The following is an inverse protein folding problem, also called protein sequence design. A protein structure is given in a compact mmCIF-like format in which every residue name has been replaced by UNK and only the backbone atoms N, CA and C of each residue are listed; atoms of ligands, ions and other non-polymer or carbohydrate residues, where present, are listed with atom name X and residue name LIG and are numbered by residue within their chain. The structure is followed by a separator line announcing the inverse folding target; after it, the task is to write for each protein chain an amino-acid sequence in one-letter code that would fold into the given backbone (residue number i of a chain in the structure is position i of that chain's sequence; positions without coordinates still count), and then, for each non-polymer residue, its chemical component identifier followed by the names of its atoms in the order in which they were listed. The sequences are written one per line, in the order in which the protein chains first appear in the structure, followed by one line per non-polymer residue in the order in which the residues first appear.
data_IF_547466355766
#
_entry.id   IF_547466355766
#
_cell.length_a   1.000
_cell.length_b   1.000
_cell.length_c   1.000
_cell.angle_alpha   90.00
_cell.angle_beta   90.00
_cell.angle_gamma   90.00
#
_symmetry.space_group_name_H-M   'P 1'
#
loop_
_entity.id
_entity.type
_entity.pdbx_description
1 polymer ?
#
# COMPACT_ATOMS: atom_id res chain seq x y z
N UNK A 1 -14.82 4.95 -7.39
CA UNK A 1 -14.16 3.33 -6.93
C UNK A 1 -13.64 3.21 -5.99
N UNK A 2 -13.18 3.91 -4.80
CA UNK A 2 -12.77 3.51 -3.55
C UNK A 2 -14.30 3.41 -2.55
N UNK A 3 -15.01 4.51 -2.57
CA UNK A 3 -16.53 3.67 -1.66
C UNK A 3 -17.29 2.56 -2.12
N UNK A 4 -17.07 2.55 -3.41
CA UNK A 4 -17.97 1.26 -3.96
C UNK A 4 -17.59 -0.17 -3.65
N UNK A 5 -16.11 -0.39 -3.86
CA UNK A 5 -15.63 -1.39 -3.78
C UNK A 5 -15.32 -1.60 -1.95
N UNK A 6 -15.18 -0.62 -0.88
CA UNK A 6 -15.21 -0.75 0.39
C UNK A 6 -16.35 -1.29 0.78
N UNK A 7 -18.14 -0.31 0.63
CA UNK A 7 -19.23 -1.21 0.55
C UNK A 7 -19.34 -2.57 0.60
N UNK A 8 -18.96 -3.07 -0.51
CA UNK A 8 -19.13 -4.49 -0.94
C UNK A 8 -18.07 -5.13 -0.85
N UNK A 9 -16.93 -5.00 0.12
CA UNK A 9 -15.93 -5.84 0.96
C UNK A 9 -16.68 -5.64 2.61
N UNK A 10 -17.65 -4.82 2.20
CA UNK A 10 -18.18 -4.32 4.44
C UNK A 10 -19.25 -6.03 4.31
N UNK A 11 -20.09 -5.22 3.19
CA UNK A 11 -21.26 -6.77 2.97
C UNK A 11 -20.07 -8.21 3.21
N UNK A 12 -19.28 -8.60 2.86
CA UNK A 12 -18.67 -9.28 2.48
C UNK A 12 -18.08 -9.85 4.24
N UNK A 13 -17.88 -8.94 4.90
CA UNK A 13 -16.81 -8.74 6.23
C UNK A 13 -18.53 -9.53 7.01
N UNK A 14 -19.94 -8.19 6.72
CA UNK A 14 -20.68 -9.12 7.55
C UNK A 14 -20.74 -10.32 7.31
N UNK A 15 -21.10 -10.93 5.73
CA UNK A 15 -21.40 -11.90 5.81
C UNK A 15 -20.81 -13.15 6.89
N UNK A 16 -19.06 -12.57 6.93
CA UNK A 16 -18.06 -13.70 7.73
C UNK A 16 -18.07 -13.98 8.96
N UNK A 17 -19.05 -12.35 9.28
CA UNK A 17 -19.47 -12.39 11.02
C UNK A 17 -20.38 -13.49 11.00
N UNK A 18 -21.57 -12.65 10.27
CA UNK A 18 -22.98 -13.93 10.38
C UNK A 18 -22.42 -15.55 10.65
N UNK A 19 -21.45 -15.97 10.00
CA UNK A 19 -21.55 -17.19 9.65
C UNK A 19 -20.24 -18.00 10.86
N UNK A 20 -19.48 -17.18 11.17
CA UNK A 20 -18.02 -17.53 12.20
C UNK A 20 -18.51 -16.71 13.55
N UNK A 21 -19.52 -15.89 14.06
CA UNK A 21 -19.86 -15.29 14.77
C UNK A 21 -18.85 -14.07 15.46
N UNK A 22 -18.50 -13.52 14.23
CA UNK A 22 -17.40 -12.18 14.63
C UNK A 22 -18.42 -11.02 14.29
N UNK A 23 -18.20 -9.82 15.24
CA UNK A 23 -18.56 -8.79 14.95
C UNK A 23 -17.54 -8.23 14.80
N UNK A 24 -18.02 -6.55 13.41
CA UNK A 24 -17.55 -5.67 13.02
C UNK A 24 -17.94 -4.50 13.54
N UNK A 25 -17.33 -3.80 14.08
CA UNK A 25 -17.33 -2.27 14.19
C UNK A 25 -17.16 -1.51 13.71
N UNK A 26 -17.04 -0.74 12.41
CA UNK A 26 -16.93 -0.12 11.13
C UNK A 26 -16.80 1.88 11.75
N UNK A 27 -15.94 2.90 11.76
CA UNK A 27 -15.89 3.80 11.29
C UNK A 27 -14.91 3.93 10.17
N UNK A 28 -15.88 4.89 9.20
CA UNK A 28 -15.69 5.58 8.32
C UNK A 28 -14.64 6.90 8.02
N UNK A 29 -13.42 6.79 7.85
CA UNK A 29 -12.69 7.84 7.39
C UNK A 29 -12.43 8.18 6.08
N UNK A 30 -12.22 9.86 5.90
CA UNK A 30 -11.64 9.66 4.52
C UNK A 30 -10.07 10.33 4.53
N UNK A 31 -10.13 9.43 3.31
CA UNK A 31 -8.16 9.66 3.18
C UNK A 31 -8.30 9.66 1.98
N UNK A 32 -6.85 9.98 1.36
CA UNK A 32 -6.60 10.57 -0.33
C UNK A 32 -6.98 12.14 -0.85
N UNK A 33 -7.23 11.10 -1.95
CA UNK A 33 -8.31 12.31 -3.37
C UNK A 33 -9.61 12.71 -1.78
N UNK A 34 -10.31 11.70 -1.67
CA UNK A 34 -11.55 12.38 -0.81
C UNK A 34 -11.16 13.38 1.02
N UNK A 35 -10.30 12.90 1.46
CA UNK A 35 -9.51 13.86 2.34
C UNK A 35 -9.14 15.43 1.53
N UNK A 36 -8.16 15.03 0.24
CA UNK A 36 -8.63 16.28 -0.01
C UNK A 36 -9.22 17.46 -0.44
N UNK A 37 -10.13 16.98 -0.73
CA UNK A 37 -11.63 17.35 -1.54
C UNK A 37 -12.04 18.27 -0.38
N UNK A 38 -12.68 17.79 0.92
CA UNK A 38 -13.17 17.86 2.28
C UNK A 38 -12.17 18.49 3.09
N UNK A 39 -10.81 18.13 3.46
CA UNK A 39 -10.30 18.67 4.45
C UNK A 39 -8.90 19.70 4.42
N UNK A 40 -8.63 19.26 2.52
CA UNK A 40 -7.19 20.08 1.60
C UNK A 40 -5.91 19.81 2.15
N UNK A 41 -6.10 18.67 2.52
CA UNK A 41 -4.91 17.35 2.71
C UNK A 41 -5.45 16.18 2.77
N UNK A 42 -4.11 14.95 2.20
CA UNK A 42 -4.77 14.22 1.83
C UNK A 42 -5.01 12.87 3.75
N UNK A 43 -4.24 13.24 4.45
CA UNK A 43 -4.57 12.52 5.48
C UNK A 43 -4.97 13.51 6.67
N UNK A 44 -5.63 13.89 7.75
CA UNK A 44 -5.71 14.23 9.00
C UNK A 44 -4.84 13.78 10.14
N UNK A 45 -4.57 14.67 10.89
CA UNK A 45 -4.29 14.05 12.16
C UNK A 45 -5.42 12.96 13.13
N UNK A 46 -6.46 13.54 12.94
CA UNK A 46 -7.42 12.79 13.50
C UNK A 46 -8.14 11.41 13.05
N UNK A 47 -7.28 11.66 11.68
CA UNK A 47 -7.91 9.47 11.00
C UNK A 47 -6.58 9.03 11.35
N UNK A 48 -5.73 9.19 11.42
CA UNK A 48 -4.29 8.52 11.95
C UNK A 48 -4.57 8.26 13.23
N UNK A 49 -5.18 8.67 14.18
CA UNK A 49 -5.60 8.35 16.05
C UNK A 49 -6.51 7.33 15.81
N UNK A 50 -7.43 7.64 15.20
CA UNK A 50 -8.35 6.58 15.19
C UNK A 50 -7.71 5.37 14.48
N UNK A 51 -6.96 5.39 13.25
CA UNK A 51 -6.59 3.96 12.78
C UNK A 51 -5.53 3.20 13.65
N UNK A 52 -4.55 4.25 14.73
CA UNK A 52 -3.76 3.33 15.60
C UNK A 52 -4.83 2.72 16.74
N UNK A 53 -5.88 3.15 16.96
CA UNK A 53 -6.82 2.41 17.83
C UNK A 53 -7.49 1.27 16.88
N UNK A 54 -7.59 1.39 16.25
CA UNK A 54 -8.35 -0.11 15.55
C UNK A 54 -7.41 -1.41 15.36
N UNK A 55 -8.31 -2.38 15.07
CA UNK A 55 -7.87 -3.67 14.96
C UNK A 55 -7.26 -4.24 13.90
N UNK A 56 -7.94 -3.26 12.56
CA UNK A 56 -7.77 -3.68 11.11
C UNK A 56 -7.94 -2.39 10.70
N UNK A 57 -7.03 -1.37 9.37
CA UNK A 57 -7.69 -0.72 8.73
C UNK A 57 -7.91 -1.23 7.02
N UNK A 58 -9.82 -1.07 6.27
CA UNK A 58 -9.87 -1.19 5.04
C UNK A 58 -9.87 -0.26 4.53
N UNK A 59 -8.67 0.19 3.48
CA UNK A 59 -8.56 0.94 2.47
C UNK A 59 -8.86 0.91 0.87
N UNK A 60 -9.58 1.38 0.22
CA UNK A 60 -10.31 1.42 -0.77
C UNK A 60 -9.04 1.56 -1.75
N UNK A 61 -9.49 2.33 -2.93
CA UNK A 61 -8.61 2.74 -3.98
C UNK A 61 -7.93 4.10 -3.68
N UNK A 62 -6.59 4.51 -4.07
CA UNK A 62 -5.92 6.22 -4.18
C UNK A 62 -5.97 6.35 -5.59
N UNK A 63 -5.95 7.30 -5.42
CA UNK A 63 -5.58 8.59 -6.74
C UNK A 63 -6.59 8.65 -7.72
N UNK A 64 -6.57 9.29 -8.38
CA UNK A 64 -7.38 9.21 -9.80
C UNK A 64 -7.13 10.61 -10.03
N UNK A 65 -7.81 10.62 -12.04
CA UNK A 65 -7.31 11.73 -12.61
C UNK A 65 -7.82 13.35 -11.81
N UNK A 66 -8.68 13.63 -11.20
CA UNK A 66 -8.86 14.45 -10.55
C UNK A 66 -7.65 15.32 -9.91
N UNK A 67 -6.90 14.53 -9.18
CA UNK A 67 -5.94 14.89 -8.43
C UNK A 67 -4.41 14.73 -8.80
N UNK A 68 -4.48 14.30 -10.09
CA UNK A 68 -2.85 14.18 -10.98
C UNK A 68 -2.13 15.62 -11.01
N UNK A 69 -2.74 16.89 -10.40
CA UNK A 69 -1.93 18.18 -10.89
C UNK A 69 -1.75 18.73 -9.22
N UNK A 70 -1.91 17.72 -8.48
CA UNK A 70 -2.36 18.21 -6.89
C UNK A 70 -0.29 18.32 -6.41
N UNK A 71 0.27 19.40 -5.55
CA UNK A 71 1.55 19.67 -5.93
C UNK A 71 1.95 18.52 -4.75
N UNK A 72 3.23 18.05 -5.31
CA UNK A 72 3.84 16.76 -4.53
C UNK A 72 3.55 16.38 -3.18
N UNK A 73 3.08 17.23 -2.10
CA UNK A 73 3.07 16.87 -0.57
C UNK A 73 1.90 16.83 -0.83
N UNK A 74 0.83 17.08 -1.41
CA UNK A 74 -0.69 17.22 -1.33
C UNK A 74 -1.53 16.28 -2.67
N UNK A 75 -0.47 15.26 -2.76
CA UNK A 75 -0.64 14.27 -3.43
C UNK A 75 -1.66 13.00 -2.73
N UNK A 76 -2.57 12.20 -3.44
CA UNK A 76 -4.00 11.07 -2.44
C UNK A 76 -2.56 9.85 -1.67
N UNK A 77 -1.34 9.77 -2.91
CA UNK A 77 -0.74 8.83 -2.49
C UNK A 77 -0.06 8.90 -0.88
N UNK A 78 0.03 10.46 -0.73
CA UNK A 78 0.75 10.74 0.78
C UNK A 78 -0.32 10.06 1.77
N UNK A 79 -1.29 9.90 1.38
CA UNK A 79 -2.14 9.53 2.91
C UNK A 79 -2.39 8.12 3.04
N UNK A 80 -1.79 7.18 1.78
CA UNK A 80 -1.21 5.47 2.12
C UNK A 80 0.32 5.80 2.67
N UNK A 81 1.13 6.45 2.37
CA UNK A 81 2.51 6.29 2.89
C UNK A 81 3.06 7.18 4.35
N UNK A 82 1.88 8.24 4.63
CA UNK A 82 1.51 8.39 5.65
C UNK A 82 1.12 7.51 7.29
N UNK A 83 -0.03 6.80 6.53
CA UNK A 83 -0.43 5.19 7.21
C UNK A 83 0.04 4.57 7.52
N UNK A 84 1.11 4.55 6.55
CA UNK A 84 1.97 3.12 6.47
C UNK A 84 3.27 3.63 7.65
N UNK A 85 3.72 4.95 7.66
CA UNK A 85 4.60 5.15 8.81
C UNK A 85 3.90 5.45 10.24
N UNK A 86 2.87 5.91 9.85
CA UNK A 86 1.99 6.12 11.69
C UNK A 86 1.74 5.13 12.07
N UNK A 87 1.17 3.24 11.47
CA UNK A 87 1.62 2.21 11.67
C UNK A 87 2.26 1.02 11.78
N UNK A 88 3.65 1.89 11.48
CA UNK A 88 4.61 0.66 11.19
C UNK A 88 4.50 -0.27 10.46
N UNK A 89 3.73 -0.22 9.54
CA UNK A 89 3.87 -1.46 8.19
C UNK A 89 4.53 -1.78 7.39
N UNK A 90 5.59 -2.92 7.82
CA UNK A 90 6.69 -2.58 7.16
C UNK A 90 6.05 -4.07 5.79
N UNK A 91 5.58 -4.60 6.05
CA UNK A 91 5.15 -5.98 5.54
C UNK A 91 4.24 -5.91 4.74
N UNK A 92 4.64 -5.66 3.02
CA UNK A 92 3.24 -5.63 1.99
C UNK A 92 3.25 -7.22 1.29
N UNK A 93 1.98 -7.95 1.86
CA UNK A 93 2.43 -10.04 1.76
C UNK A 93 1.34 -9.15 0.19
N UNK A 94 1.49 -10.50 -0.65
CA UNK A 94 0.98 -9.95 -2.16
C UNK A 94 0.71 -11.72 -2.97
N UNK A 95 -0.01 -12.08 -2.48
CA UNK A 95 -0.44 -13.29 -3.00
C UNK A 95 -1.16 -13.32 -4.31
N UNK A 96 0.08 -13.92 -5.26
CA UNK A 96 -0.21 -14.16 -6.55
C UNK A 96 -0.85 -15.78 -6.99
N UNK A 97 -2.44 -16.03 -7.71
CA UNK A 97 -2.26 -17.08 -7.57
C UNK A 97 -2.93 -17.39 -9.45
N UNK A 98 -2.56 -18.40 -9.68
CA UNK A 98 -2.97 -18.61 -10.76
C UNK A 98 -4.31 -19.50 -11.45
N UNK A 99 -5.52 -18.90 -11.54
CA UNK A 99 -6.83 -20.18 -11.55
C UNK A 99 -7.13 -20.14 -12.70
N UNK A 100 -7.31 -21.73 -12.39
CA UNK A 100 -7.58 -22.92 -13.99
C UNK A 100 -8.33 -22.19 -14.90
N UNK A 101 -9.56 -21.62 -14.46
CA UNK A 101 -10.08 -21.14 -15.38
C UNK A 101 -10.04 -19.66 -16.01
N UNK A 102 -8.23 -18.77 -15.87
CA UNK A 102 -7.61 -17.38 -16.13
C UNK A 102 -6.60 -17.97 -16.87
N UNK A 103 -6.39 -19.49 -17.17
CA UNK A 103 -4.85 -19.76 -17.79
C UNK A 103 -4.59 -19.12 -19.10
N UNK A 104 -5.71 -19.05 -20.03
CA UNK A 104 -5.59 -18.75 -21.03
C UNK A 104 -5.13 -17.17 -21.07
N UNK A 105 -5.86 -15.99 -20.38
CA UNK A 105 -4.86 -14.87 -20.06
C UNK A 105 -3.72 -14.89 -19.64
N UNK A 106 -3.10 -15.93 -19.26
CA UNK A 106 -2.13 -15.76 -18.93
C UNK A 106 -1.12 -15.54 -19.70
N UNK A 107 -0.02 -14.18 -20.18
CA UNK A 107 1.25 -14.10 -21.09
C UNK A 107 2.30 -14.93 -21.30
N UNK A 108 2.27 -16.01 -20.13
CA UNK A 108 3.33 -16.75 -20.22
C UNK A 108 3.28 -18.22 -20.54
N UNK A 109 4.29 -18.35 -21.85
CA UNK A 109 3.95 -19.92 -22.26
C UNK A 109 3.32 -21.11 -21.50
N UNK A 110 2.25 -22.52 -22.19
CA UNK A 110 1.83 -23.00 -20.87
C UNK A 110 3.18 -24.08 -20.49
N UNK A 111 3.84 -24.35 -21.52
CA UNK A 111 5.02 -24.98 -20.65
C UNK A 111 5.94 -24.48 -19.43
N UNK A 112 5.66 -23.46 -19.38
CA UNK A 112 6.43 -22.11 -18.32
C UNK A 112 5.46 -22.91 -17.25
N UNK A 113 4.68 -22.21 -17.41
CA UNK A 113 3.32 -22.76 -15.90
C UNK A 113 2.67 -23.80 -15.43
N UNK A 114 2.99 -24.71 -16.37
CA UNK A 114 2.63 -26.10 -16.29
C UNK A 114 1.12 -26.11 -15.71
N UNK A 115 0.97 -26.38 -14.13
CA UNK A 115 -0.42 -26.88 -13.60
C UNK A 115 -0.80 -25.63 -12.67
N UNK A 116 -0.15 -24.27 -12.95
CA UNK A 116 -0.10 -23.58 -12.59
C UNK A 116 1.00 -22.76 -11.17
N UNK A 117 1.32 -21.30 -11.00
CA UNK A 117 1.55 -21.15 -9.70
C UNK A 117 0.50 -20.39 -8.44
N UNK A 118 1.44 -20.98 -7.27
CA UNK A 118 0.93 -19.89 -6.29
C UNK A 118 2.10 -19.44 -5.44
N UNK A 119 2.55 -17.79 -5.81
CA UNK A 119 3.48 -17.09 -5.07
C UNK A 119 3.23 -16.03 -4.18
N UNK A 120 3.84 -16.05 -2.87
CA UNK A 120 3.70 -14.52 -1.92
C UNK A 120 4.59 -14.17 -2.09
N UNK A 121 4.42 -12.74 -2.62
CA UNK A 121 5.36 -11.68 -2.90
C UNK A 121 5.63 -10.83 -0.99
N UNK A 122 6.30 -10.77 -0.29
CA UNK A 122 6.49 -10.21 0.57
C UNK A 122 7.69 -9.43 0.38
N UNK A 123 7.22 -7.88 0.53
CA UNK A 123 7.84 -6.40 0.00
C UNK A 123 7.96 -5.88 1.45
N UNK A 124 9.15 -5.50 1.69
CA UNK A 124 9.70 -4.60 2.58
C UNK A 124 9.22 -3.43 2.10
N UNK A 125 8.72 -2.48 3.07
CA UNK A 125 8.05 -0.88 2.92
C UNK A 125 8.05 0.38 3.45
N UNK A 126 9.26 0.12 4.34
CA UNK A 126 9.90 1.61 4.85
C UNK A 126 11.34 1.54 4.79
N UNK A 127 12.03 0.84 3.91
CA UNK A 127 13.37 1.31 3.49
C UNK A 127 13.03 2.06 2.10
N UNK A 128 13.97 1.20 0.95
CA UNK A 128 14.16 1.74 -0.54
C UNK A 128 13.66 3.57 -0.54
N UNK A 129 13.72 4.21 -2.14
CA UNK A 129 13.59 5.24 -2.36
C UNK A 129 12.26 5.89 -2.35
N UNK A 130 11.62 5.27 -1.65
CA UNK A 130 10.01 6.19 -1.24
C UNK A 130 10.35 6.40 0.21
N UNK A 131 11.61 6.52 1.13
CA UNK A 131 11.75 7.18 2.70
C UNK A 131 13.51 7.38 2.15
N UNK A 132 13.86 7.21 1.62
CA UNK A 132 15.59 7.33 1.10
C UNK A 132 15.55 8.68 0.75
N UNK A 133 16.97 9.35 1.11
CA UNK A 133 17.15 11.11 0.51
C UNK A 133 16.79 10.92 -0.55
N UNK A 134 16.81 12.02 -1.26
CA UNK A 134 16.31 12.31 -2.31
C UNK A 134 16.69 13.93 -2.49
N UNK A 135 16.70 14.28 -4.00
CA UNK A 135 17.47 16.01 -4.65
C UNK A 135 18.04 16.35 -5.84
N UNK A 136 18.42 17.50 -5.27
CA UNK A 136 19.62 17.61 -6.26
C UNK A 136 20.95 18.68 -5.31
N UNK A 137 21.73 18.30 -6.09
CA UNK A 137 23.41 18.81 -5.62
C UNK A 137 24.15 19.39 -6.81
N UNK A 138 25.08 19.97 -6.48
CA UNK A 138 26.15 20.08 -7.33
C UNK A 138 26.54 19.33 -7.70
N UNK A 139 27.64 19.06 -8.81
CA UNK A 139 28.11 17.78 -9.22
C UNK A 139 29.94 18.46 -8.59
N UNK A 140 30.14 17.25 -7.80
CA UNK A 140 31.93 17.52 -7.34
C UNK A 140 32.93 17.61 -8.72
N UNK A 141 32.24 17.05 -10.17
CA UNK A 141 33.09 16.66 -11.02
C UNK A 141 33.28 18.26 -11.95
N UNK A 142 32.11 18.81 -11.52
CA UNK A 142 31.49 20.11 -12.50
C UNK A 142 30.69 19.91 -13.49
N UNK A 143 29.85 18.99 -13.51
CA UNK A 143 29.22 18.65 -14.66
C UNK A 143 27.25 19.30 -14.30
N UNK A 144 27.71 20.07 -12.92
CA UNK A 144 26.54 21.20 -12.62
C UNK A 144 25.61 20.22 -12.23
N UNK A 145 24.53 20.17 -11.68
CA UNK A 145 23.24 19.83 -10.96
C UNK A 145 22.87 18.59 -11.71
N UNK A 146 22.71 17.55 -10.23
CA UNK A 146 22.85 16.25 -10.43
C UNK A 146 21.79 15.68 -9.71
N UNK A 147 20.75 15.27 -9.65
CA UNK A 147 19.73 14.60 -9.23
C UNK A 147 20.16 13.45 -8.16
N UNK A 148 19.31 13.01 -7.10
CA UNK A 148 20.20 11.72 -6.79
C UNK A 148 18.81 11.24 -6.10
N UNK A 149 18.63 9.86 -5.34
CA UNK A 149 17.93 9.27 -4.92
C UNK A 149 18.61 7.84 -4.46
N UNK A 150 18.18 7.87 -2.69
CA UNK A 150 18.89 6.86 -1.77
C UNK A 150 17.86 5.57 -1.82
N UNK A 151 18.53 4.52 -2.12
CA UNK A 151 18.06 3.10 -2.02
C UNK A 151 18.32 2.65 -1.06
N UNK A 152 17.99 2.85 0.38
CA UNK A 152 18.96 2.09 1.67
C UNK A 152 18.08 1.15 2.60
N UNK A 153 18.30 0.29 2.83
CA UNK A 153 17.54 -0.62 3.58
C UNK A 153 18.98 -1.37 4.82
N UNK A 154 18.49 -1.36 6.10
CA UNK A 154 19.46 -1.59 7.23
C UNK A 154 18.79 -3.07 7.29
N UNK A 155 20.15 -3.47 8.23
CA UNK A 155 19.67 -4.67 8.65
C UNK A 155 18.51 -5.54 9.34
N UNK A 156 18.16 -4.55 10.26
CA UNK A 156 16.78 -4.74 10.92
C UNK A 156 15.62 -4.61 9.80
N UNK A 157 15.79 -3.98 8.82
CA UNK A 157 14.64 -4.00 8.03
C UNK A 157 14.78 -5.28 6.97
N UNK A 158 16.00 -6.01 6.60
CA UNK A 158 16.13 -7.05 5.80
C UNK A 158 15.58 -8.10 6.90
N UNK A 159 15.92 -8.68 7.95
CA UNK A 159 16.31 -9.43 8.70
C UNK A 159 14.62 -9.10 9.25
N UNK A 160 13.61 -8.50 9.62
CA UNK A 160 12.02 -8.67 9.58
C UNK A 160 11.37 -9.12 8.61
N UNK A 161 11.66 -8.71 7.41
CA UNK A 161 11.10 -9.14 6.47
C UNK A 161 11.43 -10.13 5.57
N UNK A 162 12.67 -10.50 5.74
CA UNK A 162 12.90 -12.20 5.53
C UNK A 162 12.61 -13.30 6.61
N UNK A 163 12.61 -12.70 7.94
CA UNK A 163 11.92 -13.90 9.03
C UNK A 163 10.39 -13.80 8.66
N UNK A 164 9.91 -12.55 8.56
CA UNK A 164 8.03 -12.86 8.68
C UNK A 164 8.13 -13.73 6.83
N UNK A 165 8.46 -14.01 5.63
CA UNK A 165 8.88 -14.19 4.74
C UNK A 165 8.82 -16.03 4.51
N UNK A 166 9.95 -16.55 5.27
CA UNK A 166 9.71 -18.26 5.87
C UNK A 166 9.13 -18.74 7.46
N UNK A 167 7.83 -17.41 7.97
CA UNK A 167 7.53 -17.73 8.73
C UNK A 167 5.87 -18.36 8.25
N UNK A 168 5.74 -18.04 6.72
CA UNK A 168 4.34 -18.21 5.74
C UNK A 168 4.51 -19.08 5.22
#
# INVERSE_FOLDING_TARGET
VGPEIVTEAMLVLDKVGEKFGHTFNYNEFLACGCSIDANGVPLTEETIEICKNADSVLLGAVGGPKWDNQPSQNRPEKALLGLRAALGLFANIRPAMMYKALADACPIKPEIIGDGFDIVVCRELTGDVYFGEHGRRESTNNWGVVGYDDMNYSVYEVERIARRAFEM
#
